data_IF_842074537224
#
_entry.id   IF_842074537224
#
_cell.length_a   1.000
_cell.length_b   1.000
_cell.length_c   1.000
_cell.angle_alpha   90.00
_cell.angle_beta   90.00
_cell.angle_gamma   90.00
#
_symmetry.space_group_name_H-M   'P 1'
#
loop_
_entity.id
_entity.type
_entity.pdbx_description
1 polymer ?
#
# COMPACT_ATOMS: atom_id res chain seq x y z
N UNK A 1 -47.10 -16.15 -38.40
CA UNK A 1 -46.74 -16.02 -36.85
C UNK A 1 -45.27 -15.12 -36.89
N UNK A 2 -45.27 -14.38 -35.66
CA UNK A 2 -44.47 -13.31 -35.68
C UNK A 2 -43.20 -14.59 -34.57
N UNK A 3 -41.77 -14.79 -34.72
CA UNK A 3 -41.38 -15.58 -34.01
C UNK A 3 -40.93 -14.51 -33.46
N UNK A 4 -40.18 -14.89 -31.94
CA UNK A 4 -39.44 -14.03 -31.09
C UNK A 4 -38.07 -13.42 -31.63
N UNK A 5 -37.06 -14.36 -32.64
CA UNK A 5 -36.70 -13.55 -33.30
C UNK A 5 -36.56 -12.47 -34.06
N UNK A 6 -38.00 -12.29 -34.73
CA UNK A 6 -38.50 -11.23 -35.49
C UNK A 6 -39.05 -9.94 -34.72
N UNK A 7 -39.37 -10.16 -33.40
CA UNK A 7 -39.79 -9.63 -32.47
C UNK A 7 -38.24 -8.81 -31.51
N UNK A 8 -37.81 -9.47 -31.43
CA UNK A 8 -36.31 -8.90 -30.95
C UNK A 8 -35.09 -7.96 -31.90
N UNK A 9 -35.56 -8.75 -33.19
CA UNK A 9 -34.75 -7.89 -34.56
C UNK A 9 -35.37 -6.56 -34.54
N UNK A 10 -36.76 -6.29 -34.67
CA UNK A 10 -37.65 -4.96 -34.53
C UNK A 10 -37.01 -4.28 -33.37
N UNK A 11 -37.11 -4.56 -32.23
CA UNK A 11 -36.79 -3.17 -30.99
C UNK A 11 -35.50 -3.26 -31.25
N UNK A 12 -34.50 -4.54 -31.61
CA UNK A 12 -33.54 -3.56 -31.72
C UNK A 12 -33.03 -2.48 -32.46
N UNK A 13 -33.73 -2.91 -34.20
CA UNK A 13 -34.28 -1.81 -35.07
C UNK A 13 -34.05 -0.02 -34.35
N UNK A 14 -35.27 -0.38 -33.28
CA UNK A 14 -35.90 0.94 -33.01
C UNK A 14 -34.89 1.36 -31.96
N UNK A 15 -34.28 0.23 -31.44
CA UNK A 15 -33.52 1.60 -30.54
C UNK A 15 -31.60 1.74 -30.23
N UNK A 16 -31.46 1.19 -31.93
CA UNK A 16 -30.01 1.24 -31.96
C UNK A 16 -29.76 3.15 -32.58
N UNK A 17 -30.92 3.46 -33.32
CA UNK A 17 -30.54 5.19 -33.20
C UNK A 17 -30.71 5.46 -31.85
N UNK A 18 -31.38 5.29 -31.12
CA UNK A 18 -31.72 6.07 -30.45
C UNK A 18 -30.13 5.63 -28.56
N UNK A 19 -29.66 4.26 -29.33
CA UNK A 19 -27.99 3.93 -28.75
C UNK A 19 -27.47 5.20 -29.34
N UNK A 20 -27.20 5.57 -30.70
CA UNK A 20 -26.09 5.63 -31.11
C UNK A 20 -26.50 7.44 -30.68
N UNK A 21 -27.40 8.05 -30.95
CA UNK A 21 -27.14 9.35 -30.53
C UNK A 21 -27.08 9.77 -28.58
N UNK A 22 -27.28 8.85 -27.97
CA UNK A 22 -27.08 8.92 -26.57
C UNK A 22 -25.78 8.83 -26.64
N UNK A 23 -24.82 7.80 -27.29
CA UNK A 23 -23.10 7.17 -27.31
C UNK A 23 -22.85 8.65 -27.57
N UNK A 24 -23.26 9.47 -28.84
CA UNK A 24 -22.65 10.44 -29.68
C UNK A 24 -22.65 11.68 -28.78
N UNK A 25 -23.51 12.45 -27.86
CA UNK A 25 -23.93 13.29 -26.81
C UNK A 25 -23.16 12.86 -25.24
N UNK A 26 -23.14 11.82 -24.98
CA UNK A 26 -22.13 11.28 -24.20
C UNK A 26 -20.28 11.82 -24.50
N UNK A 27 -20.27 11.51 -25.49
CA UNK A 27 -18.88 11.27 -25.92
C UNK A 27 -18.08 12.44 -26.42
N UNK A 28 -19.24 13.10 -27.12
CA UNK A 28 -19.09 14.72 -27.53
C UNK A 28 -18.62 15.51 -25.44
N UNK A 29 -18.68 15.06 -24.45
CA UNK A 29 -18.32 15.91 -23.28
C UNK A 29 -16.99 15.16 -22.90
N UNK A 30 -16.60 13.97 -23.30
CA UNK A 30 -15.45 13.90 -22.71
C UNK A 30 -14.05 14.61 -23.59
N UNK A 31 -13.10 14.65 -22.91
CA UNK A 31 -11.76 14.85 -23.60
C UNK A 31 -11.10 13.79 -24.88
N UNK A 32 -10.56 14.72 -25.61
CA UNK A 32 -10.41 13.94 -26.37
C UNK A 32 -9.15 13.27 -27.03
N UNK A 33 -7.88 13.36 -25.42
CA UNK A 33 -6.96 12.68 -25.68
C UNK A 33 -7.45 11.18 -25.18
N UNK A 34 -8.57 11.64 -24.19
CA UNK A 34 -9.34 10.04 -23.38
C UNK A 34 -10.37 9.37 -24.49
N UNK A 35 -10.85 9.93 -25.63
CA UNK A 35 -11.31 9.42 -26.57
C UNK A 35 -10.49 8.91 -27.38
N UNK A 36 -9.57 8.99 -27.75
CA UNK A 36 -8.34 8.31 -28.89
C UNK A 36 -8.03 7.40 -27.89
N UNK A 37 -7.36 7.63 -26.44
CA UNK A 37 -7.50 6.20 -26.00
C UNK A 37 -8.29 4.87 -25.99
N UNK A 38 -9.75 5.21 -25.57
CA UNK A 38 -10.50 4.08 -25.65
C UNK A 38 -10.54 3.56 -27.28
N UNK A 39 -10.51 4.76 -28.49
CA UNK A 39 -10.39 3.80 -29.66
C UNK A 39 -9.17 3.14 -29.71
N UNK A 40 -8.39 3.17 -29.30
CA UNK A 40 -7.00 2.73 -29.74
C UNK A 40 -7.32 1.36 -28.87
N UNK A 41 -7.44 1.21 -27.70
CA UNK A 41 -7.49 0.30 -26.73
C UNK A 41 -9.11 -0.58 -27.69
N UNK A 42 -10.16 -0.06 -27.80
CA UNK A 42 -10.96 -1.27 -28.74
C UNK A 42 -10.68 -1.69 -29.85
N UNK A 43 -9.76 -1.26 -30.66
CA UNK A 43 -9.01 -1.32 -31.67
C UNK A 43 -8.17 -2.73 -31.72
N UNK A 44 -6.85 -2.07 -30.75
CA UNK A 44 -6.28 -3.57 -30.28
C UNK A 44 -6.52 -5.00 -30.03
N UNK A 45 -5.59 -5.61 -29.83
CA UNK A 45 -5.67 -6.89 -29.87
C UNK A 45 -5.32 -7.02 -28.25
N UNK A 46 -5.80 -8.52 -27.89
CA UNK A 46 -5.79 -8.62 -26.52
C UNK A 46 -4.25 -8.81 -25.68
N UNK A 47 -3.28 -9.07 -26.12
CA UNK A 47 -2.07 -9.21 -26.09
C UNK A 47 -1.39 -7.55 -26.15
N UNK A 48 -1.67 -6.72 -27.17
CA UNK A 48 -1.37 -5.58 -27.20
C UNK A 48 -1.69 -4.59 -25.88
N UNK A 49 -3.38 -4.78 -25.44
CA UNK A 49 -3.89 -4.26 -24.52
C UNK A 49 -2.81 -4.95 -23.14
N UNK A 50 -2.64 -5.57 -23.17
CA UNK A 50 -1.82 -6.49 -21.56
C UNK A 50 -0.71 -5.69 -21.43
N UNK A 51 0.11 -5.83 -22.64
CA UNK A 51 1.68 -4.61 -22.51
C UNK A 51 1.43 -3.62 -22.52
N UNK A 52 0.33 -2.81 -22.98
CA UNK A 52 0.27 -1.42 -22.45
C UNK A 52 -0.03 -1.29 -21.15
N UNK A 53 -1.00 -2.16 -20.47
CA UNK A 53 -1.47 -1.59 -18.50
C UNK A 53 -0.60 -2.52 -18.54
N UNK A 54 0.30 -3.25 -18.66
CA UNK A 54 1.68 -3.54 -17.96
C UNK A 54 3.14 -2.99 -18.05
N UNK A 55 2.79 -2.30 -19.11
CA UNK A 55 3.84 -0.73 -18.87
C UNK A 55 3.25 0.19 -18.55
N UNK A 56 1.94 0.23 -18.29
CA UNK A 56 1.10 1.70 -17.04
C UNK A 56 1.67 1.27 -15.61
N UNK A 57 1.27 0.53 -15.48
CA UNK A 57 1.81 -0.04 -14.22
C UNK A 57 3.29 -0.11 -13.79
N UNK A 58 3.86 -0.40 -14.32
CA UNK A 58 5.34 0.09 -14.73
C UNK A 58 6.20 1.52 -14.16
N UNK A 59 5.59 2.02 -15.50
CA UNK A 59 5.48 3.47 -15.22
C UNK A 59 5.04 4.17 -14.00
N UNK A 60 3.59 3.83 -13.44
CA UNK A 60 2.63 4.03 -12.21
C UNK A 60 4.12 3.90 -10.56
N UNK A 61 4.56 2.78 -11.14
CA UNK A 61 5.69 2.03 -9.74
C UNK A 61 6.76 3.38 -9.89
N UNK A 62 7.25 3.21 -10.97
CA UNK A 62 8.42 4.00 -11.07
C UNK A 62 8.61 5.30 -11.12
N UNK A 63 7.05 6.06 -10.96
CA UNK A 63 6.95 7.37 -10.86
C UNK A 63 6.71 7.26 -9.14
N UNK A 64 5.82 6.49 -8.82
CA UNK A 64 5.49 6.61 -6.82
C UNK A 64 6.97 5.93 -6.81
N UNK A 65 7.86 5.48 -6.55
CA UNK A 65 9.45 5.14 -5.98
C UNK A 65 9.92 6.59 -6.37
N UNK A 66 10.07 7.26 -7.59
CA UNK A 66 10.51 8.51 -7.85
C UNK A 66 10.23 9.69 -6.98
N UNK A 67 8.59 9.94 -6.07
CA UNK A 67 7.98 10.41 -5.58
C UNK A 67 8.09 10.43 -4.61
N UNK A 68 8.39 8.91 -3.56
CA UNK A 68 8.76 8.53 -2.57
C UNK A 68 9.93 9.13 -1.92
N UNK A 69 11.22 8.90 -3.11
CA UNK A 69 12.56 9.01 -2.70
C UNK A 69 12.82 11.02 -2.56
N UNK A 70 11.96 11.75 -3.64
CA UNK A 70 12.19 13.57 -3.15
C UNK A 70 11.20 13.17 -1.74
N UNK A 71 10.68 13.02 -1.44
CA UNK A 71 9.95 12.77 0.03
C UNK A 71 10.92 12.48 1.36
N UNK A 72 11.08 11.60 1.12
CA UNK A 72 12.53 10.74 1.65
C UNK A 72 13.80 11.51 2.27
N UNK A 73 13.87 12.13 0.78
CA UNK A 73 15.03 13.27 1.17
C UNK A 73 14.59 14.43 1.36
N UNK A 74 13.44 15.21 1.80
CA UNK A 74 13.49 16.20 2.23
C UNK A 74 12.95 15.71 4.16
N UNK A 75 12.87 14.64 4.10
CA UNK A 75 13.06 14.64 5.83
C UNK A 75 14.35 14.36 6.38
N UNK A 76 15.50 14.44 5.89
CA UNK A 76 16.84 14.78 6.23
C UNK A 76 17.46 13.58 7.15
N UNK A 77 16.66 12.68 7.25
CA UNK A 77 16.93 11.88 8.03
C UNK A 77 18.11 11.84 9.48
N UNK A 78 17.98 11.96 10.10
CA UNK A 78 19.45 12.03 10.94
C UNK A 78 18.91 11.59 12.22
N UNK A 79 19.93 11.37 13.29
CA UNK A 79 20.11 10.68 14.53
C UNK A 79 18.69 11.81 15.59
N UNK A 80 18.86 13.32 15.35
CA UNK A 80 18.00 14.34 16.14
C UNK A 80 16.44 14.06 15.65
N UNK A 81 16.37 14.12 14.00
CA UNK A 81 15.28 13.67 13.48
C UNK A 81 14.31 12.81 14.33
N UNK A 82 15.25 11.62 13.84
CA UNK A 82 14.67 10.65 14.68
C UNK A 82 14.47 10.22 16.44
N UNK A 83 14.94 10.61 16.96
CA UNK A 83 14.84 11.05 18.30
C UNK A 83 13.73 12.18 18.60
N UNK A 84 13.60 12.90 17.89
CA UNK A 84 12.16 14.04 18.17
C UNK A 84 11.12 12.83 17.42
N UNK A 85 11.19 12.60 16.32
CA UNK A 85 9.75 11.47 16.28
C UNK A 85 9.77 10.31 17.01
N UNK A 86 10.55 9.79 17.63
CA UNK A 86 10.46 8.99 19.21
C UNK A 86 10.19 9.75 20.38
N UNK A 87 9.98 11.01 20.21
CA UNK A 87 9.33 11.89 21.04
C UNK A 87 8.04 12.14 21.49
N UNK A 88 7.55 12.13 19.74
CA UNK A 88 6.03 12.63 19.68
C UNK A 88 5.13 11.38 20.70
N UNK A 89 4.11 12.17 20.63
CA UNK A 89 2.76 11.16 21.54
C UNK A 89 2.61 10.29 20.76
N UNK A 90 2.46 9.26 21.91
CA UNK A 90 2.32 7.69 21.09
C UNK A 90 0.86 7.44 21.69
N UNK A 91 -0.05 7.08 20.43
CA UNK A 91 -1.46 6.81 20.45
C UNK A 91 -1.24 5.17 19.95
N UNK A 92 -1.77 4.49 21.03
CA UNK A 92 -1.48 3.12 20.87
C UNK A 92 -2.59 2.78 20.51
N UNK A 93 -3.85 2.88 20.92
CA UNK A 93 -5.15 2.29 20.20
C UNK A 93 -6.36 3.15 19.41
N UNK A 94 -7.33 2.07 18.63
CA UNK A 94 -7.86 2.94 17.48
C UNK A 94 -9.13 4.22 18.27
N UNK A 95 -9.13 4.19 19.27
CA UNK A 95 -10.20 5.19 20.01
C UNK A 95 -9.31 6.44 19.68
N UNK A 96 -8.01 6.15 20.05
CA UNK A 96 -7.00 7.63 20.11
C UNK A 96 -6.66 8.25 18.98
N UNK A 97 -6.50 6.95 17.61
CA UNK A 97 -6.49 8.01 16.40
C UNK A 97 -7.75 8.93 16.21
N UNK A 98 -9.02 8.17 16.36
CA UNK A 98 -10.79 8.67 15.87
C UNK A 98 -10.17 10.16 17.11
N UNK A 99 -9.80 10.19 18.27
CA UNK A 99 -10.19 11.44 19.06
C UNK A 99 -9.16 12.57 18.81
N UNK A 100 -8.07 11.64 17.92
CA UNK A 100 -6.91 12.85 17.65
C UNK A 100 -6.99 13.32 16.04
N UNK A 101 -8.75 13.36 15.44
CA UNK A 101 -8.60 13.63 14.10
C UNK A 101 -7.85 12.31 13.03
N UNK A 102 -7.30 11.50 12.99
CA UNK A 102 -6.73 10.71 11.77
C UNK A 102 -8.09 9.73 11.59
N UNK A 103 -8.37 9.22 12.13
CA UNK A 103 -9.24 8.16 11.56
C UNK A 103 -10.85 8.44 11.39
N UNK A 104 -11.71 8.39 10.88
CA UNK A 104 -12.78 8.74 10.90
C UNK A 104 -13.38 7.33 11.53
N UNK A 105 -14.44 8.18 12.88
CA UNK A 105 -15.63 7.04 13.28
C UNK A 105 -16.52 6.11 12.84
N UNK A 106 -16.65 6.25 11.48
CA UNK A 106 -17.19 5.34 10.60
C UNK A 106 -16.14 3.87 9.88
N UNK A 107 -15.21 3.99 10.07
CA UNK A 107 -13.93 3.38 10.01
C UNK A 107 -14.00 1.29 10.37
N UNK A 108 -13.70 0.64 9.20
CA UNK A 108 -13.72 -0.56 9.47
C UNK A 108 -12.95 -1.32 11.04
N UNK A 109 -13.87 -2.59 11.67
CA UNK A 109 -13.32 -2.44 12.81
C UNK A 109 -11.71 -3.09 12.50
N UNK A 110 -11.00 -3.43 13.44
CA UNK A 110 -9.45 -3.74 13.86
C UNK A 110 -9.78 -5.40 13.19
N UNK A 111 -8.93 -6.31 12.64
CA UNK A 111 -9.24 -6.84 11.63
C UNK A 111 -9.74 -7.73 10.98
N UNK A 112 -10.14 -6.37 10.31
CA UNK A 112 -11.29 -6.67 8.64
C UNK A 112 -10.68 -6.09 7.87
N UNK A 113 -11.53 -5.41 6.94
CA UNK A 113 -10.78 -4.65 5.91
C UNK A 113 -9.74 -3.93 5.81
N UNK A 114 -8.92 -4.06 5.00
CA UNK A 114 -8.05 -2.47 4.93
C UNK A 114 -8.85 -1.54 5.25
N UNK A 115 -7.78 -0.26 5.55
CA UNK A 115 -8.68 1.10 5.98
C UNK A 115 -7.67 1.65 4.62
N UNK A 116 -8.97 1.99 3.80
CA UNK A 116 -9.24 3.22 2.17
C UNK A 116 -9.24 4.51 2.66
N UNK A 117 -8.67 5.32 1.81
CA UNK A 117 -8.67 6.70 2.08
C UNK A 117 -9.98 7.58 2.56
N UNK A 118 -10.89 6.90 2.21
CA UNK A 118 -12.35 7.30 2.38
C UNK A 118 -12.63 7.20 4.21
N UNK A 119 -11.48 6.43 5.17
CA UNK A 119 -11.74 5.84 6.37
C UNK A 119 -10.50 7.06 7.23
N UNK A 120 -9.68 7.84 6.60
CA UNK A 120 -9.24 8.55 6.85
C UNK A 120 -9.53 10.49 6.54
N UNK A 121 -9.01 11.00 7.95
CA UNK A 121 -8.85 12.71 7.82
C UNK A 121 -7.94 12.93 6.64
N UNK A 122 -7.51 14.37 5.89
CA UNK A 122 -6.76 14.73 5.45
C UNK A 122 -5.26 14.50 6.37
N UNK A 123 -5.20 14.75 8.02
CA UNK A 123 -4.36 14.69 8.83
C UNK A 123 -3.98 13.45 8.77
N UNK A 124 -4.74 12.09 8.99
CA UNK A 124 -4.32 10.96 9.03
C UNK A 124 -3.94 10.54 7.97
N UNK A 125 -4.10 11.19 6.57
CA UNK A 125 -3.72 10.46 5.09
C UNK A 125 -1.85 11.04 5.40
N UNK A 126 -1.74 12.59 5.98
CA UNK A 126 -0.19 12.61 5.91
C UNK A 126 0.34 11.93 6.81
N UNK A 127 -0.23 11.86 7.86
CA UNK A 127 0.78 10.74 9.07
C UNK A 127 0.70 9.63 8.59
N UNK A 128 0.20 9.10 7.78
CA UNK A 128 0.45 7.66 7.02
C UNK A 128 1.29 7.90 5.97
N UNK A 129 1.48 8.88 5.34
CA UNK A 129 1.90 9.33 4.08
C UNK A 129 3.96 9.32 4.73
N UNK A 130 4.12 10.07 5.82
CA UNK A 130 4.77 10.39 6.72
C UNK A 130 5.31 9.09 7.20
N UNK A 131 4.83 8.17 7.66
CA UNK A 131 4.84 7.02 8.61
C UNK A 131 5.57 6.08 7.72
N UNK A 132 5.14 5.71 6.03
CA UNK A 132 5.59 4.96 5.14
C UNK A 132 7.05 5.51 4.81
N UNK A 133 7.09 6.71 4.72
CA UNK A 133 8.33 7.83 4.07
C UNK A 133 9.36 7.26 5.07
N UNK A 134 9.22 7.59 6.61
CA UNK A 134 10.05 7.29 7.33
C UNK A 134 10.76 5.61 8.13
N UNK A 135 9.13 4.70 7.79
CA UNK A 135 9.79 3.26 7.49
C UNK A 135 10.64 2.99 6.42
N UNK A 136 10.53 3.50 5.11
CA UNK A 136 11.35 3.69 4.12
C UNK A 136 12.75 3.91 4.39
N UNK A 137 12.61 5.04 4.91
CA UNK A 137 14.16 5.67 5.13
C UNK A 137 14.84 4.92 6.26
N UNK A 138 14.19 4.39 7.28
CA UNK A 138 15.07 3.64 8.57
C UNK A 138 15.34 2.46 7.67
N UNK A 139 14.83 1.64 7.36
CA UNK A 139 14.93 0.19 6.13
C UNK A 139 15.96 0.15 5.35
N UNK A 140 16.24 1.62 4.30
CA UNK A 140 16.77 1.70 3.15
C UNK A 140 17.64 2.92 2.79
N UNK A 141 17.43 4.01 3.86
CA UNK A 141 17.57 5.25 3.74
C UNK A 141 19.26 4.87 3.79
N UNK A 142 19.81 5.74 2.63
CA UNK A 142 21.30 5.89 2.90
C UNK A 142 21.87 7.69 2.77
N UNK A 143 22.71 7.92 2.09
CA UNK A 143 23.42 9.07 2.26
C UNK A 143 22.96 9.86 0.59
N UNK A 144 22.49 9.01 -0.16
CA UNK A 144 21.66 9.27 -1.67
C UNK A 144 19.95 9.66 -1.39
N UNK A 145 19.63 9.59 -0.81
CA UNK A 145 18.13 9.53 0.11
C UNK A 145 18.12 10.31 1.15
N UNK A 146 19.44 11.12 1.52
CA UNK A 146 19.28 12.20 2.85
C UNK A 146 18.87 11.24 4.01
N UNK A 147 19.51 10.53 4.11
CA UNK A 147 19.59 9.59 5.40
C UNK A 147 21.08 9.37 6.26
N UNK A 148 21.14 9.71 6.91
CA UNK A 148 22.15 10.01 7.79
C UNK A 148 22.65 9.34 9.26
N UNK A 149 22.67 8.04 9.13
CA UNK A 149 22.45 7.20 10.31
C UNK A 149 23.41 6.53 10.16
N UNK A 150 24.29 6.82 11.63
CA UNK A 150 25.78 5.80 11.59
C UNK A 150 25.27 4.38 11.82
N UNK A 151 25.09 3.52 10.98
CA UNK A 151 24.98 1.92 11.26
C UNK A 151 26.04 1.49 12.13
N UNK A 152 25.54 0.54 12.75
CA UNK A 152 26.82 0.15 14.03
C UNK A 152 26.52 -1.66 14.11
N UNK A 153 25.09 -1.93 13.91
CA UNK A 153 24.51 -3.43 13.58
C UNK A 153 24.01 -3.96 12.45
N UNK A 154 23.96 -4.92 12.31
CA UNK A 154 22.42 -5.37 11.44
C UNK A 154 21.18 -6.02 11.61
N UNK A 155 20.42 -5.83 11.34
CA UNK A 155 19.13 -6.55 11.69
C UNK A 155 18.48 -6.98 10.83
N UNK A 156 17.57 -8.10 11.05
CA UNK A 156 16.96 -8.88 10.17
C UNK A 156 14.98 -8.23 10.28
N UNK A 157 14.28 -7.41 9.97
CA UNK A 157 13.02 -7.43 10.34
C UNK A 157 12.30 -8.73 9.26
N UNK A 158 11.26 -9.34 10.28
CA UNK A 158 10.67 -10.33 9.56
C UNK A 158 9.13 -10.01 10.08
N UNK A 159 8.37 -9.78 8.97
CA UNK A 159 6.84 -9.21 9.32
C UNK A 159 5.73 -10.26 8.11
N UNK A 160 4.55 -10.64 8.90
CA UNK A 160 3.56 -11.13 9.06
C UNK A 160 2.13 -10.65 8.50
N UNK A 161 1.87 -10.19 7.81
CA UNK A 161 0.75 -9.61 7.10
C UNK A 161 -0.36 -10.75 5.95
N UNK A 162 -1.84 -10.34 5.90
CA UNK A 162 -2.57 -10.94 4.69
C UNK A 162 -2.57 -10.48 3.79
N UNK A 163 -1.93 -11.83 2.75
CA UNK A 163 -1.56 -10.98 1.50
C UNK A 163 -2.25 -10.21 0.49
N UNK A 164 -3.95 -10.35 1.00
CA UNK A 164 -4.61 -9.30 0.27
C UNK A 164 -4.06 -8.03 0.73
N UNK A 165 -3.56 -7.46 1.89
CA UNK A 165 -3.14 -6.12 2.49
C UNK A 165 -2.01 -6.16 2.49
N UNK A 166 -0.88 -7.11 1.70
CA UNK A 166 0.69 -6.88 1.80
C UNK A 166 0.75 -5.73 0.54
N UNK A 167 -0.34 -4.97 -0.01
CA UNK A 167 -0.25 -4.32 -1.11
C UNK A 167 0.12 -2.75 -0.12
N UNK A 168 -0.56 -2.79 1.37
CA UNK A 168 -0.12 -1.70 2.31
C UNK A 168 2.11 -1.08 2.13
N UNK A 169 2.32 -2.07 1.74
CA UNK A 169 3.80 -2.33 2.33
C UNK A 169 4.61 -2.94 0.60
N UNK A 170 3.66 -2.21 -0.23
CA UNK A 170 4.37 -2.42 -1.80
C UNK A 170 5.73 -2.38 -1.81
N UNK A 171 6.85 -1.68 -1.35
CA UNK A 171 8.06 -1.32 -1.17
C UNK A 171 8.77 -2.04 -0.73
N UNK A 172 8.44 -2.81 0.52
CA UNK A 172 8.82 -3.86 0.72
C UNK A 172 8.73 -5.25 -0.16
N UNK A 173 7.82 -5.43 -0.81
CA UNK A 173 8.33 -6.81 -1.81
C UNK A 173 8.96 -6.49 -2.41
N UNK A 174 10.03 -5.78 -2.52
CA UNK A 174 11.60 -6.55 -3.10
C UNK A 174 12.64 -6.70 -2.19
N UNK A 175 12.14 -7.52 -1.04
CA UNK A 175 12.70 -8.27 -0.32
C UNK A 175 12.02 -9.54 0.07
N UNK A 176 12.42 -10.65 0.66
CA UNK A 176 12.14 -12.16 0.32
C UNK A 176 10.62 -12.11 0.51
N UNK A 177 9.84 -12.71 -0.18
CA UNK A 177 8.25 -12.91 0.15
C UNK A 177 8.61 -14.10 0.07
N UNK A 178 8.63 -15.06 1.29
CA UNK A 178 7.86 -16.15 1.18
C UNK A 178 5.87 -16.41 1.70
N UNK A 179 5.55 -17.04 1.06
CA UNK A 179 4.45 -17.77 1.46
C UNK A 179 4.50 -18.34 2.64
N UNK A 180 3.97 -17.90 3.91
CA UNK A 180 3.51 -18.84 4.74
C UNK A 180 2.18 -19.36 5.53
N UNK A 181 1.58 -20.41 5.12
CA UNK A 181 0.26 -20.39 6.18
C UNK A 181 0.68 -20.47 7.91
N UNK A 182 0.22 -19.38 8.21
CA UNK A 182 0.21 -18.82 9.62
C UNK A 182 -0.92 -19.98 10.43
N UNK A 183 -0.51 -19.96 11.56
CA UNK A 183 -1.57 -20.61 12.68
C UNK A 183 -1.84 -19.68 13.98
N UNK A 184 -1.70 -18.63 13.90
CA UNK A 184 -2.18 -17.79 14.49
C UNK A 184 -3.82 -17.83 15.10
N UNK A 185 -3.97 -18.23 16.62
CA UNK A 185 -5.37 -17.99 17.16
C UNK A 185 -5.49 -16.58 17.40
N UNK A 186 -6.72 -15.86 17.06
CA UNK A 186 -6.96 -14.87 17.81
C UNK A 186 -7.80 -14.84 18.95
N UNK A 187 -7.31 -14.04 20.37
CA UNK A 187 -7.51 -14.31 21.25
C UNK A 187 -9.75 -13.85 21.36
N UNK A 188 -10.19 -13.16 20.52
CA UNK A 188 -11.11 -12.85 20.56
C UNK A 188 -12.74 -13.34 19.67
N UNK A 189 -11.36 -14.34 18.69
CA UNK A 189 -12.36 -14.65 17.66
C UNK A 189 -13.13 -13.81 16.26
N UNK A 190 -12.36 -12.99 16.61
CA UNK A 190 -13.26 -11.70 15.75
C UNK A 190 -12.35 -11.27 13.82
N UNK A 191 -11.28 -12.11 13.71
CA UNK A 191 -10.54 -12.14 13.10
C UNK A 191 -11.17 -13.33 11.73
N UNK A 192 -10.75 -13.47 10.78
CA UNK A 192 -11.72 -14.68 9.79
C UNK A 192 -10.29 -15.52 10.25
N UNK A 193 -10.51 -16.87 11.25
CA UNK A 193 -9.52 -17.56 11.20
C UNK A 193 -9.24 -18.59 10.89
N UNK A 194 -9.52 -18.89 9.60
CA UNK A 194 -8.84 -20.50 8.71
C UNK A 194 -8.32 -20.17 7.44
N UNK A 195 -6.88 -20.37 7.54
CA UNK A 195 -6.46 -20.36 6.70
C UNK A 195 -6.01 -18.92 6.12
N UNK A 196 -5.82 -17.88 6.72
CA UNK A 196 -5.26 -16.36 5.77
C UNK A 196 -4.26 -16.45 5.47
N UNK A 197 -4.00 -16.74 4.00
CA UNK A 197 -2.96 -16.71 3.02
C UNK A 197 -2.28 -15.31 3.34
N UNK A 198 -0.78 -15.76 4.24
CA UNK A 198 -0.13 -14.79 5.00
C UNK A 198 1.08 -14.85 3.76
N UNK A 199 1.35 -13.37 4.22
CA UNK A 199 2.88 -13.02 2.95
C UNK A 199 3.84 -12.91 4.45
N UNK A 200 5.26 -13.04 4.16
CA UNK A 200 6.16 -13.47 5.13
C UNK A 200 7.22 -11.80 4.19
N UNK A 201 7.25 -11.14 4.98
CA UNK A 201 8.22 -10.14 4.26
C UNK A 201 9.44 -9.60 5.24
N UNK A 202 10.61 -10.08 4.73
CA UNK A 202 11.78 -9.94 5.26
C UNK A 202 12.96 -8.85 5.00
N UNK A 203 13.21 -7.94 5.62
CA UNK A 203 14.03 -6.86 5.69
C UNK A 203 15.64 -6.73 6.45
N UNK A 204 16.64 -7.33 5.73
CA UNK A 204 17.90 -6.60 6.56
C UNK A 204 17.59 -5.23 6.58
N UNK A 205 18.51 -4.60 7.89
CA UNK A 205 18.36 -3.21 7.86
C UNK A 205 19.36 -2.86 9.13
N UNK A 206 20.54 -2.05 8.99
CA UNK A 206 21.38 -1.31 9.72
C UNK A 206 21.07 -0.49 10.94
N UNK A 207 20.88 -0.82 12.05
CA UNK A 207 20.96 -0.12 13.37
C UNK A 207 21.79 0.63 14.21
N UNK A 208 21.53 1.86 14.89
CA UNK A 208 22.15 2.48 15.32
C UNK A 208 22.38 2.26 17.11
N UNK A 209 23.93 3.07 17.80
CA UNK A 209 23.64 3.56 18.92
C UNK A 209 22.34 3.62 19.69
N UNK A 210 21.98 2.61 20.68
CA UNK A 210 20.52 2.92 21.55
C UNK A 210 19.35 2.34 20.81
N UNK A 211 19.38 1.33 20.12
CA UNK A 211 18.39 0.43 19.13
C UNK A 211 17.35 1.39 18.65
N UNK A 212 17.57 2.74 18.17
CA UNK A 212 16.42 3.73 17.69
C UNK A 212 16.24 3.55 16.70
N UNK A 213 16.61 2.83 15.58
CA UNK A 213 16.07 2.43 14.06
C UNK A 213 14.65 1.37 14.50
N UNK A 214 15.25 0.21 15.22
CA UNK A 214 14.09 -0.59 15.49
C UNK A 214 13.16 -0.09 16.29
N UNK A 215 13.32 1.32 17.26
CA UNK A 215 12.45 1.52 18.33
C UNK A 215 11.47 2.42 16.71
N UNK A 216 12.02 2.95 15.91
CA UNK A 216 11.53 3.60 15.10
C UNK A 216 10.64 2.83 13.87
N UNK A 217 11.14 1.63 13.48
CA UNK A 217 10.49 0.74 12.54
C UNK A 217 9.04 -0.03 13.82
N UNK A 218 9.19 -0.04 14.71
CA UNK A 218 8.01 -0.95 15.39
C UNK A 218 6.99 0.68 15.86
N UNK A 219 7.60 2.03 15.94
CA UNK A 219 6.77 3.19 15.94
C UNK A 219 5.94 2.92 14.52
N UNK A 220 6.81 3.28 13.30
CA UNK A 220 5.92 3.53 12.37
C UNK A 220 5.60 2.75 11.42
N UNK A 221 5.58 1.12 11.97
CA UNK A 221 4.43 -0.06 11.88
C UNK A 221 3.37 -0.09 12.93
N UNK A 222 3.04 0.35 13.80
CA UNK A 222 1.92 0.84 14.69
C UNK A 222 1.33 1.98 13.65
N UNK A 223 1.78 2.96 13.24
CA UNK A 223 1.03 4.22 12.90
C UNK A 223 0.48 3.47 11.83
N UNK A 224 0.69 3.15 10.40
CA UNK A 224 0.80 2.21 9.68
C UNK A 224 -0.44 0.75 9.81
N UNK A 225 -0.35 0.39 10.85
CA UNK A 225 -1.47 -0.78 11.33
C UNK A 225 -2.47 0.19 11.62
N UNK A 226 -2.78 1.26 11.94
CA UNK A 226 -3.67 2.09 13.12
C UNK A 226 -4.49 2.71 11.86
N UNK A 227 -3.76 2.99 10.82
CA UNK A 227 -4.00 4.23 9.36
C UNK A 227 -4.30 3.39 8.53
N UNK A 228 -4.28 1.83 7.99
CA UNK A 228 -3.83 1.75 6.80
C UNK A 228 -4.12 0.12 6.87
N UNK A 229 -3.41 -0.97 7.66
CA UNK A 229 -3.25 -2.35 7.40
C UNK A 229 -4.36 -2.69 8.13
N UNK A 230 -4.98 -2.27 9.64
CA UNK A 230 -5.91 -2.51 10.39
C UNK A 230 -5.84 -4.18 10.81
N UNK A 231 -4.65 -4.68 11.15
CA UNK A 231 -4.64 -5.66 11.80
C UNK A 231 -4.66 -5.30 13.46
N UNK A 232 -5.20 -6.17 14.22
CA UNK A 232 -5.75 -6.50 15.64
C UNK A 232 -4.45 -6.92 16.13
N UNK A 233 -3.53 -7.70 15.82
CA UNK A 233 -2.13 -8.04 16.16
C UNK A 233 -1.64 -7.98 14.83
N UNK A 234 -0.73 -7.16 15.11
CA UNK A 234 0.08 -6.84 13.40
C UNK A 234 1.77 -7.59 14.23
N UNK A 235 2.50 -8.78 13.72
CA UNK A 235 3.55 -9.42 14.03
C UNK A 235 4.38 -9.13 12.96
N UNK A 236 5.67 -8.48 14.11
CA UNK A 236 6.75 -8.45 13.64
C UNK A 236 7.68 -8.77 14.47
N UNK A 237 9.12 -8.85 13.96
CA UNK A 237 10.15 -9.81 14.69
C UNK A 237 11.49 -8.57 14.12
N UNK A 238 12.53 -8.18 15.18
CA UNK A 238 13.53 -8.40 15.07
C UNK A 238 14.51 -9.04 15.42
N UNK A 239 15.68 -9.36 14.68
CA UNK A 239 16.78 -9.99 15.32
C UNK A 239 17.78 -9.71 14.84
N UNK A 240 19.44 -9.69 15.61
CA UNK A 240 20.78 -9.44 15.51
C UNK A 240 20.85 -10.45 14.24
N UNK A 241 21.60 -10.07 13.18
CA UNK A 241 22.50 -10.57 11.85
C UNK A 241 23.98 -10.70 12.37
N UNK A 242 24.51 -12.12 12.75
CA UNK A 242 25.69 -12.15 13.46
C UNK A 242 27.16 -12.47 12.40
N UNK A 243 26.11 -13.08 10.94
CA UNK A 243 26.88 -13.76 9.91
C UNK A 243 26.16 -13.52 8.83
N UNK A 244 26.65 -12.96 7.73
CA UNK A 244 26.05 -12.65 6.68
C UNK A 244 27.07 -13.34 5.71
N UNK A 245 27.01 -14.30 4.82
CA UNK A 245 27.47 -14.82 3.63
C UNK A 245 26.74 -14.18 2.47
N UNK A 246 27.58 -13.89 1.02
CA UNK A 246 27.03 -13.58 0.32
C UNK A 246 28.14 -14.23 -0.39
N UNK A 247 27.43 -15.00 -2.16
CA UNK A 247 28.35 -15.65 -2.59
C UNK A 247 27.59 -15.31 -4.49
N UNK A 248 28.93 -14.76 -4.78
CA UNK A 248 28.49 -14.41 -6.13
C UNK A 248 28.61 -15.06 -7.19
#
# INVERSE_FOLDING_TARGET
MTTIQAIVRSINRDLTPQFEERLRAALAVQDRDWLVDQIVRLTLDAHSLEEIDRRSEVDAKVRGRAERLERVRELSLDRAVLVAFLAESHLAERQAFVDAGLVLGGAPAKGTSILLPEHRTATGQESLLRAKDLLFALLFGDASSGTRLARVQQELLTLALPRHKAGALDFMRASTELAAAGTWQDPDSVSHDERADNVLLEVQFGEIEGELVGAGVVRTLSLINNLEVNEQVLYARMINVEETTLIS
#
